data_IF_627757931776
#
_entry.id   IF_627757931776
#
_cell.length_a   1.000
_cell.length_b   1.000
_cell.length_c   1.000
_cell.angle_alpha   90.00
_cell.angle_beta   90.00
_cell.angle_gamma   90.00
#
_symmetry.space_group_name_H-M   'P 1'
#
loop_
_entity.id
_entity.type
_entity.pdbx_description
1 polymer ?
#
# COMPACT_ATOMS: atom_id res chain seq x y z
N UNK A 1 9.97 -21.25 -31.02
CA UNK A 1 10.49 -22.51 -31.48
C UNK A 1 11.83 -21.67 -32.18
N UNK A 2 13.18 -21.28 -31.45
CA UNK A 2 13.79 -22.19 -30.03
C UNK A 2 14.89 -20.51 -29.10
N UNK A 3 14.75 -19.82 -28.50
CA UNK A 3 15.47 -19.09 -28.21
C UNK A 3 15.45 -18.40 -26.63
N UNK A 4 14.74 -19.16 -25.48
CA UNK A 4 14.44 -18.25 -24.44
C UNK A 4 14.76 -19.46 -23.21
N UNK A 5 15.72 -20.59 -23.38
CA UNK A 5 16.06 -21.70 -22.05
C UNK A 5 17.08 -21.63 -21.80
N UNK A 6 18.15 -20.34 -21.49
CA UNK A 6 19.88 -20.57 -20.54
C UNK A 6 19.61 -19.28 -19.46
N UNK A 7 18.68 -19.06 -19.07
CA UNK A 7 18.67 -17.57 -18.25
C UNK A 7 18.79 -17.97 -16.69
N UNK A 8 18.78 -19.61 -16.21
CA UNK A 8 18.24 -19.59 -14.45
C UNK A 8 18.99 -20.59 -14.31
N UNK A 9 20.49 -20.74 -14.30
CA UNK A 9 21.31 -21.68 -13.67
C UNK A 9 22.34 -20.74 -13.09
N UNK A 10 22.53 -19.67 -13.12
CA UNK A 10 23.67 -18.81 -12.34
C UNK A 10 23.24 -17.87 -11.58
N UNK A 11 22.16 -17.46 -10.86
CA UNK A 11 22.43 -16.72 -9.22
C UNK A 11 23.12 -16.96 -8.21
N UNK A 12 24.41 -17.40 -8.69
CA UNK A 12 25.34 -17.24 -7.67
C UNK A 12 25.02 -15.96 -6.94
N UNK A 13 24.92 -15.98 -5.89
CA UNK A 13 24.82 -14.76 -5.12
C UNK A 13 26.05 -13.64 -4.82
N UNK A 14 26.10 -13.06 -5.48
CA UNK A 14 27.12 -12.19 -5.33
C UNK A 14 27.57 -11.69 -3.85
N UNK A 15 28.60 -12.25 -3.02
CA UNK A 15 28.98 -12.33 -1.98
C UNK A 15 28.59 -11.07 -1.79
N UNK A 16 27.86 -9.84 -0.75
CA UNK A 16 27.71 -8.89 -0.60
C UNK A 16 28.82 -8.67 0.36
N UNK A 17 29.91 -7.45 -0.53
CA UNK A 17 31.13 -7.41 0.40
C UNK A 17 30.65 -6.91 1.70
N UNK A 18 31.25 -7.60 2.68
CA UNK A 18 30.89 -7.59 4.03
C UNK A 18 31.57 -6.22 4.38
N UNK A 19 32.41 -5.60 3.74
CA UNK A 19 32.71 -3.72 3.90
C UNK A 19 32.21 -3.71 4.55
N UNK A 20 31.08 -3.00 3.61
CA UNK A 20 29.99 -2.35 3.71
C UNK A 20 28.89 -2.24 5.27
N UNK A 21 29.38 -3.37 5.99
CA UNK A 21 28.58 -3.51 6.80
C UNK A 21 28.77 -3.15 8.20
N UNK A 22 30.47 -2.90 8.23
CA UNK A 22 30.66 -2.08 9.69
C UNK A 22 30.95 -0.94 9.70
N UNK A 23 30.85 0.24 9.13
CA UNK A 23 31.07 1.56 9.19
C UNK A 23 29.94 2.57 9.00
N UNK A 24 28.90 1.97 8.89
CA UNK A 24 27.31 2.84 8.53
C UNK A 24 26.66 3.00 9.97
N UNK A 25 27.26 2.13 10.75
CA UNK A 25 26.38 3.31 12.21
C UNK A 25 26.96 4.28 13.14
N UNK A 26 28.41 4.63 12.47
CA UNK A 26 28.88 5.62 13.19
C UNK A 26 28.28 7.22 12.59
N UNK A 27 27.65 7.38 11.57
CA UNK A 27 27.68 8.71 10.85
C UNK A 27 25.86 9.21 11.45
N UNK A 28 25.17 8.73 11.56
CA UNK A 28 23.25 8.59 11.43
C UNK A 28 23.07 9.28 12.67
N UNK A 29 23.82 8.52 13.91
CA UNK A 29 24.03 8.90 15.37
C UNK A 29 23.18 10.46 15.94
N UNK A 30 22.94 11.59 14.92
CA UNK A 30 22.15 12.55 15.40
C UNK A 30 21.04 12.40 16.24
N UNK A 31 20.83 12.55 17.50
CA UNK A 31 19.35 12.77 18.19
C UNK A 31 18.67 13.74 17.53
N UNK A 32 17.75 13.63 16.48
CA UNK A 32 16.46 14.11 15.77
C UNK A 32 15.92 15.06 17.02
N UNK A 33 16.10 16.14 16.91
CA UNK A 33 15.45 17.00 17.80
C UNK A 33 14.05 16.97 18.25
N UNK A 34 13.42 16.87 19.09
CA UNK A 34 11.97 16.19 19.42
C UNK A 34 11.22 17.16 18.63
N UNK A 35 11.35 18.52 18.21
CA UNK A 35 10.29 18.99 17.84
C UNK A 35 9.98 19.26 16.70
N UNK A 36 10.58 17.85 15.56
CA UNK A 36 10.36 17.64 14.25
C UNK A 36 10.10 16.14 14.51
N UNK A 37 10.02 15.71 15.26
CA UNK A 37 9.15 14.49 15.78
C UNK A 37 7.73 14.78 15.86
N UNK A 38 7.29 14.59 14.08
CA UNK A 38 5.84 15.02 14.15
C UNK A 38 5.33 14.45 12.93
N UNK A 39 4.42 13.45 13.89
CA UNK A 39 3.17 12.40 13.36
C UNK A 39 2.04 13.15 13.05
N UNK A 40 1.07 12.26 12.09
CA UNK A 40 -0.46 12.45 12.27
C UNK A 40 -1.02 11.53 11.90
N UNK A 41 -2.13 11.32 13.20
CA UNK A 41 -2.88 10.12 13.64
C UNK A 41 -3.70 9.79 12.66
N UNK A 42 -3.30 8.24 12.08
CA UNK A 42 -4.33 7.82 10.74
C UNK A 42 -5.71 8.09 10.50
N UNK A 43 -6.94 8.11 11.40
CA UNK A 43 -7.88 9.00 11.33
C UNK A 43 -7.68 10.07 10.73
N UNK A 44 -6.72 11.03 10.93
CA UNK A 44 -6.58 12.06 10.06
C UNK A 44 -6.16 12.03 8.39
N UNK A 45 -5.41 11.44 8.49
CA UNK A 45 -4.65 10.86 7.37
C UNK A 45 -6.10 10.36 6.50
N UNK A 46 -7.09 9.29 6.69
CA UNK A 46 -8.14 9.00 6.57
C UNK A 46 -9.52 10.06 6.31
N UNK A 47 -9.05 10.83 7.02
CA UNK A 47 -10.31 11.43 7.22
C UNK A 47 -10.80 12.17 5.83
N UNK A 48 -12.29 12.50 5.63
CA UNK A 48 -13.04 13.12 4.76
C UNK A 48 -12.31 12.41 3.41
N UNK A 49 -12.19 11.13 3.17
CA UNK A 49 -11.71 10.29 2.24
C UNK A 49 -10.54 10.63 1.75
N UNK A 50 -9.35 10.22 2.72
CA UNK A 50 -8.13 11.10 2.19
C UNK A 50 -7.71 12.32 1.33
N UNK A 51 -8.78 13.32 1.88
CA UNK A 51 -8.55 14.47 1.19
C UNK A 51 -7.21 15.64 1.80
N UNK A 52 -6.75 15.04 2.98
CA UNK A 52 -5.16 15.95 2.96
C UNK A 52 -4.07 14.92 2.10
N UNK A 53 -4.29 14.07 1.35
CA UNK A 53 -3.41 13.74 0.08
C UNK A 53 -3.58 14.73 -0.98
N UNK A 54 -4.44 15.78 -0.97
CA UNK A 54 -4.55 16.33 -1.93
C UNK A 54 -4.05 17.76 -1.83
N UNK A 55 -3.06 17.93 -2.65
CA UNK A 55 -1.50 19.11 -2.34
C UNK A 55 -2.48 20.07 -2.50
N UNK A 56 -3.58 20.87 -2.64
CA UNK A 56 -4.08 22.07 -2.23
C UNK A 56 -4.48 21.78 -1.07
N UNK A 57 -4.92 20.90 0.07
CA UNK A 57 -5.38 20.80 1.47
C UNK A 57 -4.36 21.09 2.29
N UNK A 58 -2.99 20.48 2.26
CA UNK A 58 -2.01 20.66 2.92
C UNK A 58 -1.74 21.04 4.17
N UNK A 59 -2.32 21.86 4.26
CA UNK A 59 -2.87 23.30 5.77
C UNK A 59 -3.43 21.69 6.57
N UNK A 60 -4.22 21.14 6.40
CA UNK A 60 -5.33 20.27 6.97
C UNK A 60 -4.16 19.56 8.07
N UNK A 61 -3.13 18.81 7.06
CA UNK A 61 -2.44 17.93 7.94
C UNK A 61 -1.57 18.72 8.37
N UNK A 62 -1.05 19.01 8.41
CA UNK A 62 -0.12 20.17 9.33
C UNK A 62 -0.81 20.95 10.55
N UNK A 63 -2.65 21.08 10.27
CA UNK A 63 -2.94 21.46 11.67
C UNK A 63 -3.18 20.62 12.62
N UNK A 64 -3.18 19.26 11.84
CA UNK A 64 -3.15 17.68 12.92
C UNK A 64 -1.97 17.20 13.46
N UNK A 65 -0.69 18.07 12.37
CA UNK A 65 0.77 17.36 13.56
C UNK A 65 0.45 17.05 14.91
N UNK A 66 0.84 16.42 15.45
CA UNK A 66 1.85 16.76 16.82
C UNK A 66 3.07 15.57 17.25
N UNK A 67 3.32 16.08 17.98
CA UNK A 67 4.79 15.51 18.46
C UNK A 67 4.21 14.03 19.23
N UNK A 68 5.42 13.33 18.44
CA UNK A 68 5.22 12.00 18.67
C UNK A 68 6.39 11.81 18.87
N UNK A 69 6.91 10.68 20.02
CA UNK A 69 8.35 10.06 20.07
C UNK A 69 8.53 8.77 19.50
N UNK A 70 7.24 8.25 19.19
CA UNK A 70 7.29 6.58 18.59
C UNK A 70 6.22 7.12 17.58
N UNK A 71 6.58 6.22 16.70
CA UNK A 71 5.70 5.76 15.08
C UNK A 71 5.53 4.60 14.87
N UNK A 72 4.44 4.03 13.99
CA UNK A 72 3.64 2.54 13.91
C UNK A 72 4.67 2.43 12.61
N UNK A 73 4.18 3.64 11.60
CA UNK A 73 4.29 2.75 10.15
C UNK A 73 4.97 4.41 9.46
N UNK A 74 6.08 4.54 8.56
CA UNK A 74 5.99 5.81 7.32
C UNK A 74 5.10 5.13 6.90
N UNK A 75 4.82 6.05 5.75
CA UNK A 75 4.00 5.95 4.89
C UNK A 75 5.04 7.00 3.71
N UNK A 76 5.73 6.30 2.24
CA UNK A 76 6.44 6.46 0.88
C UNK A 76 5.28 6.58 0.19
N UNK A 77 4.58 7.83 -0.74
CA UNK A 77 4.00 8.17 -1.71
C UNK A 77 4.34 8.94 -2.76
N UNK A 78 3.93 8.78 -3.59
CA UNK A 78 4.09 9.99 -5.05
C UNK A 78 2.83 11.10 -4.80
N UNK A 79 3.30 12.24 -5.23
CA UNK A 79 1.85 12.69 -5.69
C UNK A 79 1.18 13.20 -6.71
N UNK A 80 1.54 12.09 -7.59
CA UNK A 80 0.67 12.63 -8.99
C UNK A 80 -0.45 11.62 -8.88
N UNK A 81 -1.00 10.52 -8.06
CA UNK A 81 -1.58 9.24 -7.69
C UNK A 81 -2.44 10.15 -7.26
N UNK A 82 -3.72 10.04 -7.75
CA UNK A 82 -4.83 10.27 -6.78
C UNK A 82 -5.37 9.84 -5.81
N UNK A 83 -5.81 10.81 -4.43
CA UNK A 83 -5.93 10.77 -3.42
C UNK A 83 -6.60 9.53 -2.83
N UNK A 84 -8.06 9.75 -4.09
CA UNK A 84 -8.57 8.64 -3.83
C UNK A 84 -7.88 6.95 -3.77
N UNK A 85 -7.23 6.51 -4.54
CA UNK A 85 -6.27 4.99 -4.60
C UNK A 85 -5.85 5.17 -3.57
N UNK A 86 -5.00 6.23 -3.24
CA UNK A 86 -3.95 6.34 -2.07
C UNK A 86 -4.96 6.05 -0.42
N UNK A 87 -6.11 6.90 -0.60
CA UNK A 87 -6.64 6.60 0.59
C UNK A 87 -7.51 4.73 0.59
N UNK A 88 -7.89 4.22 -0.69
CA UNK A 88 -8.72 3.14 -0.96
C UNK A 88 -7.24 2.26 -0.65
N UNK A 89 -5.88 2.14 -0.89
CA UNK A 89 -4.94 1.02 -0.27
C UNK A 89 -4.48 1.77 0.96
N UNK A 90 -4.54 2.63 1.42
CA UNK A 90 -4.61 3.03 3.14
C UNK A 90 -5.16 2.25 3.83
N UNK A 91 -6.90 2.06 3.81
CA UNK A 91 -8.15 1.66 3.70
C UNK A 91 -8.01 0.04 3.68
N UNK A 92 -7.08 -0.53 2.39
CA UNK A 92 -6.93 -2.06 2.38
C UNK A 92 -5.90 -2.29 3.78
N UNK A 93 -5.09 -1.46 3.64
CA UNK A 93 -3.51 -1.55 3.78
C UNK A 93 -3.84 -2.13 5.47
N UNK A 94 -4.59 -1.26 6.17
CA UNK A 94 -4.88 -1.34 7.41
C UNK A 94 -5.90 -1.60 8.50
N UNK A 95 -7.22 -1.17 7.62
CA UNK A 95 -8.18 -1.79 8.14
C UNK A 95 -9.12 -2.90 7.77
N UNK A 96 -8.28 -3.75 6.68
CA UNK A 96 -8.97 -4.92 6.16
C UNK A 96 -9.23 -5.87 7.26
N UNK A 97 -8.18 -6.57 8.49
CA UNK A 97 -8.01 -7.37 9.29
C UNK A 97 -9.07 -6.62 10.18
N UNK A 98 -9.59 -5.42 10.57
CA UNK A 98 -10.26 -5.53 11.89
C UNK A 98 -12.05 -5.52 11.05
N UNK A 99 -11.78 -5.07 10.01
CA UNK A 99 -13.34 -5.07 9.35
C UNK A 99 -13.35 -6.54 9.38
N UNK A 100 -12.73 -7.50 9.00
CA UNK A 100 -13.33 -8.73 8.72
C UNK A 100 -13.56 -9.61 10.01
N UNK A 101 -12.56 -9.45 11.00
CA UNK A 101 -13.20 -9.73 12.72
C UNK A 101 -14.61 -9.27 12.90
N UNK A 102 -14.27 -7.60 12.72
CA UNK A 102 -16.12 -7.13 12.88
C UNK A 102 -16.97 -7.75 12.28
N UNK A 103 -17.22 -8.02 10.89
CA UNK A 103 -17.87 -8.82 10.01
C UNK A 103 -18.29 -10.08 10.68
N UNK A 104 -16.93 -10.49 11.22
CA UNK A 104 -17.25 -11.96 11.85
C UNK A 104 -18.28 -12.18 12.95
N UNK A 105 -17.94 -11.10 13.91
CA UNK A 105 -18.46 -11.48 15.61
C UNK A 105 -19.54 -10.69 14.98
N UNK A 106 -20.15 -9.43 14.52
CA UNK A 106 -21.22 -9.69 14.18
C UNK A 106 -21.91 -10.19 13.65
N UNK A 107 -21.43 -11.07 12.56
CA UNK A 107 -22.35 -12.64 11.86
C UNK A 107 -22.72 -13.13 12.69
N UNK A 108 -21.94 -13.98 13.61
CA UNK A 108 -22.05 -14.72 14.63
C UNK A 108 -22.90 -14.37 16.34
N UNK A 109 -22.94 -12.93 16.28
CA UNK A 109 -24.17 -12.28 17.46
C UNK A 109 -25.70 -12.20 16.63
N UNK A 110 -25.46 -11.79 15.50
CA UNK A 110 -26.28 -11.89 14.50
C UNK A 110 -27.65 -13.24 14.92
N UNK A 111 -26.93 -14.32 14.17
CA UNK A 111 -27.13 -15.68 13.96
C UNK A 111 -27.77 -16.19 15.36
N UNK A 112 -26.79 -15.93 16.19
CA UNK A 112 -27.24 -16.24 17.85
C UNK A 112 -28.22 -15.57 18.02
N UNK A 113 -28.77 -14.01 18.02
CA UNK A 113 -30.09 -13.66 18.06
C UNK A 113 -31.24 -14.23 17.28
N UNK A 114 -31.11 -14.58 16.28
CA UNK A 114 -31.65 -15.13 15.47
C UNK A 114 -32.55 -16.42 15.71
N UNK A 115 -30.89 -16.84 16.73
CA UNK A 115 -31.84 -18.16 16.85
C UNK A 115 -32.77 -18.32 18.24
N UNK A 116 -32.16 -17.70 19.15
CA UNK A 116 -32.87 -17.43 19.84
C UNK A 116 -34.21 -15.98 19.92
N UNK A 117 -34.63 -16.22 18.84
CA UNK A 117 -36.07 -15.61 18.43
C UNK A 117 -35.78 -13.87 18.88
N UNK A 118 -34.68 -13.37 19.24
CA UNK A 118 -34.51 -12.01 19.39
C UNK A 118 -34.71 -11.07 18.32
N UNK A 119 -34.10 -11.16 17.54
CA UNK A 119 -34.20 -10.64 15.75
C UNK A 119 -35.02 -11.88 15.19
N UNK A 120 -35.97 -11.01 14.10
CA UNK A 120 -36.31 -11.62 13.16
C UNK A 120 -35.59 -12.22 12.08
N UNK A 121 -35.95 -13.48 11.33
CA UNK A 121 -35.29 -13.61 10.60
C UNK A 121 -35.46 -13.12 9.32
N UNK A 122 -34.95 -12.11 8.72
CA UNK A 122 -35.26 -11.10 7.76
C UNK A 122 -33.50 -11.22 7.12
N UNK A 123 -33.75 -11.09 5.40
CA UNK A 123 -32.86 -10.51 4.72
C UNK A 123 -31.87 -9.49 5.24
N UNK A 124 -32.65 -8.29 5.84
CA UNK A 124 -31.67 -7.16 5.85
C UNK A 124 -30.42 -7.87 7.23
N UNK A 125 -30.96 -8.57 7.92
CA UNK A 125 -29.92 -8.87 8.74
C UNK A 125 -28.27 -9.03 7.99
N UNK A 126 -28.61 -9.56 7.18
CA UNK A 126 -27.06 -9.37 5.85
C UNK A 126 -26.46 -8.44 5.85
N UNK A 127 -27.45 -7.75 5.43
CA UNK A 127 -26.80 -6.07 5.02
C UNK A 127 -25.98 -5.26 6.25
N UNK A 128 -26.73 -5.50 6.95
CA UNK A 128 -25.89 -5.06 7.94
C UNK A 128 -24.78 -4.96 8.67
N UNK A 129 -24.68 -6.86 8.17
CA UNK A 129 -22.68 -7.44 8.51
C UNK A 129 -21.98 -6.44 7.81
N UNK A 130 -22.15 -5.98 6.05
CA UNK A 130 -21.74 -5.35 5.38
C UNK A 130 -21.45 -3.87 6.12
N UNK A 131 -22.49 -3.39 6.54
CA UNK A 131 -22.37 -1.70 7.14
C UNK A 131 -21.70 -1.93 8.20
N UNK A 132 -21.16 -2.62 9.23
CA UNK A 132 -20.30 -2.88 10.32
C UNK A 132 -19.13 -2.72 9.80
N UNK A 133 -18.75 -2.67 8.60
CA UNK A 133 -17.40 -2.55 8.19
C UNK A 133 -16.87 -0.87 8.45
N UNK A 134 -17.83 -0.13 7.34
CA UNK A 134 -17.46 1.39 7.32
C UNK A 134 -17.17 1.85 8.86
N UNK A 135 -17.70 1.13 10.00
CA UNK A 135 -17.68 1.91 10.89
C UNK A 135 -15.96 1.48 11.66
N UNK A 136 -15.44 0.52 11.61
CA UNK A 136 -14.32 -0.16 12.21
C UNK A 136 -13.32 0.37 11.35
N UNK A 137 -12.36 2.08 11.86
CA UNK A 137 -11.73 2.46 11.86
C UNK A 137 -10.48 1.79 13.18
N UNK A 138 -9.19 1.79 13.07
CA UNK A 138 -8.39 1.35 13.83
C UNK A 138 -7.56 2.92 13.74
N UNK A 139 -7.44 2.89 15.71
CA UNK A 139 -6.68 4.24 15.74
C UNK A 139 -5.30 3.87 16.46
N UNK A 140 -4.62 4.00 14.94
CA UNK A 140 -2.77 3.85 14.89
C UNK A 140 -2.14 5.56 14.70
N UNK A 141 -1.66 5.83 15.05
CA UNK A 141 -0.80 6.86 14.79
C UNK A 141 0.52 7.06 13.56
N UNK A 142 0.58 8.28 12.60
CA UNK A 142 1.51 7.81 11.69
C UNK A 142 1.78 9.12 11.00
N UNK A 143 2.77 8.70 10.35
CA UNK A 143 3.23 10.16 9.86
C UNK A 143 3.35 10.62 8.32
N UNK A 144 3.27 11.51 7.56
CA UNK A 144 3.41 11.80 6.09
C UNK A 144 4.68 12.85 6.16
N UNK A 145 5.89 12.77 6.35
CA UNK A 145 6.85 13.50 6.34
C UNK A 145 7.07 14.30 5.52
N UNK A 146 6.66 15.77 5.40
CA UNK A 146 7.51 16.87 4.21
C UNK A 146 8.16 17.98 5.82
N UNK A 147 9.66 17.99 5.43
CA UNK A 147 10.02 18.87 6.10
C UNK A 147 9.77 19.99 5.68
N UNK A 148 10.13 21.05 7.18
CA UNK A 148 9.47 22.10 6.82
C UNK A 148 10.79 23.29 6.91
N UNK A 149 11.57 22.94 7.53
CA UNK A 149 13.25 23.25 7.37
C UNK A 149 13.91 22.11 7.07
N UNK A 150 14.73 23.09 6.01
CA UNK A 150 15.53 22.17 4.85
C UNK A 150 16.82 22.52 5.32
N UNK A 151 17.54 23.08 6.52
CA UNK A 151 18.84 23.03 6.15
C UNK A 151 19.68 22.04 7.14
N UNK A 152 18.86 20.81 7.43
CA UNK A 152 19.99 19.86 8.14
C UNK A 152 18.83 18.64 7.90
N UNK A 153 18.42 18.43 6.62
CA UNK A 153 17.44 17.18 6.13
C UNK A 153 18.45 15.75 6.04
N UNK A 154 19.37 15.95 6.16
CA UNK A 154 20.57 14.61 6.55
C UNK A 154 20.10 13.48 7.37
N UNK A 155 20.17 14.54 8.44
CA UNK A 155 20.39 13.89 10.13
C UNK A 155 18.82 13.11 10.75
N UNK A 156 17.85 14.70 9.53
CA UNK A 156 16.40 14.22 10.13
C UNK A 156 15.77 12.55 9.79
N UNK A 157 15.93 12.99 8.40
CA UNK A 157 15.32 11.64 7.51
C UNK A 157 15.94 10.62 8.43
N UNK A 158 17.23 9.87 8.37
CA UNK A 158 18.03 9.33 9.09
C UNK A 158 17.21 8.86 10.23
N UNK A 159 17.26 9.37 10.82
CA UNK A 159 16.78 9.59 12.74
C UNK A 159 15.16 9.37 12.82
N UNK A 160 14.46 9.56 12.31
CA UNK A 160 12.88 9.39 11.90
C UNK A 160 12.61 8.25 11.46
N UNK A 161 13.40 7.72 10.45
CA UNK A 161 13.41 6.56 9.54
C UNK A 161 13.68 5.51 10.40
N UNK A 162 14.26 5.45 11.79
CA UNK A 162 14.91 4.65 12.84
C UNK A 162 13.96 4.40 13.76
N UNK A 163 12.78 5.42 14.00
CA UNK A 163 12.06 4.89 15.08
C UNK A 163 10.89 4.15 14.30
N UNK A 164 10.91 4.17 12.87
CA UNK A 164 9.69 3.20 12.47
C UNK A 164 9.97 1.93 12.38
N UNK A 165 8.84 0.78 13.02
CA UNK A 165 9.11 -0.74 13.04
C UNK A 165 8.71 -1.31 11.36
N UNK A 166 7.71 -0.52 10.53
CA UNK A 166 7.34 -0.81 9.18
C UNK A 166 7.41 0.03 8.20
N UNK A 167 7.76 0.13 7.18
CA UNK A 167 7.61 0.87 5.89
C UNK A 167 6.48 0.49 5.08
N UNK A 168 5.36 0.92 4.72
CA UNK A 168 4.50 0.86 3.63
C UNK A 168 4.48 2.25 2.82
N UNK A 169 4.76 1.45 1.65
CA UNK A 169 4.95 1.79 0.22
C UNK A 169 3.76 1.96 -0.36
N UNK A 170 3.08 2.96 -0.36
CA UNK A 170 2.05 3.46 -1.65
C UNK A 170 2.72 3.60 -3.09
N UNK A 171 2.80 2.06 -3.66
CA UNK A 171 3.97 2.08 -5.03
C UNK A 171 3.02 2.36 -5.89
N UNK A 172 3.29 3.51 -7.09
CA UNK A 172 2.80 3.29 -8.53
C UNK A 172 3.79 3.56 -9.35
N UNK A 173 3.53 3.79 -11.08
CA UNK A 173 3.98 4.24 -12.26
C UNK A 173 4.99 5.05 -12.19
N UNK A 174 4.88 6.37 -11.25
CA UNK A 174 5.75 7.24 -11.00
C UNK A 174 7.04 7.57 -9.53
N UNK A 175 6.48 6.44 -9.06
CA UNK A 175 7.39 6.21 -7.46
C UNK A 175 8.96 6.62 -8.05
N UNK A 176 9.25 5.44 -8.79
CA UNK A 176 10.75 5.78 -8.98
C UNK A 176 11.50 6.93 -9.72
N UNK A 177 10.30 7.18 -10.39
CA UNK A 177 10.68 8.91 -11.07
C UNK A 177 10.73 9.94 -10.38
N UNK A 178 10.90 9.84 -8.91
CA UNK A 178 10.85 10.70 -7.92
C UNK A 178 11.88 11.01 -6.78
N UNK A 179 13.33 11.40 -6.72
CA UNK A 179 13.95 11.60 -5.96
C UNK A 179 14.31 11.63 -4.55
N UNK A 180 13.04 11.36 -4.06
CA UNK A 180 12.61 11.86 -2.77
C UNK A 180 12.33 10.28 -2.35
N UNK A 181 10.99 9.55 -3.37
CA UNK A 181 10.73 8.69 -2.60
C UNK A 181 11.75 7.01 -2.59
N UNK A 182 12.88 7.57 -3.70
CA UNK A 182 14.01 6.02 -3.99
C UNK A 182 14.67 7.19 -3.02
N UNK A 183 15.20 7.77 -2.29
CA UNK A 183 15.93 8.29 -1.01
C UNK A 183 15.84 8.14 0.31
N UNK A 184 13.65 7.88 0.66
CA UNK A 184 13.41 7.87 1.73
C UNK A 184 13.88 6.26 1.74
N UNK A 185 13.27 5.46 0.90
CA UNK A 185 13.38 3.80 0.67
C UNK A 185 14.99 3.52 0.87
N UNK A 186 15.75 4.07 -0.08
CA UNK A 186 17.18 3.93 0.43
C UNK A 186 17.76 3.98 1.52
N UNK A 187 17.30 5.01 2.35
CA UNK A 187 17.67 5.17 3.85
C UNK A 187 17.04 4.19 4.45
N UNK A 188 15.63 3.98 4.63
CA UNK A 188 15.15 3.39 5.34
C UNK A 188 15.76 1.41 5.12
N UNK A 189 15.68 1.33 4.06
CA UNK A 189 17.12 -0.19 3.62
C UNK A 189 18.27 -0.18 4.54
N UNK A 190 18.66 1.20 4.40
CA UNK A 190 20.25 0.66 4.69
C UNK A 190 20.45 1.61 6.25
N UNK A 191 19.49 1.87 6.85
CA UNK A 191 18.97 2.38 8.36
C UNK A 191 18.66 0.35 9.10
N UNK A 192 17.69 -0.13 8.35
CA UNK A 192 17.49 -1.33 9.03
C UNK A 192 17.77 -2.67 8.38
N UNK A 193 19.35 -2.34 7.09
CA UNK A 193 19.83 -3.54 6.95
C UNK A 193 18.82 -4.50 6.40
N UNK A 194 17.76 -4.53 5.84
CA UNK A 194 16.80 -5.58 5.51
C UNK A 194 15.88 -6.49 6.28
N UNK A 195 16.36 -5.74 8.00
CA UNK A 195 15.90 -6.80 8.71
C UNK A 195 14.68 -6.61 9.13
N UNK A 196 13.91 -5.08 8.72
CA UNK A 196 12.40 -4.73 8.73
C UNK A 196 11.38 -5.08 7.31
N UNK A 197 10.24 -6.11 7.53
CA UNK A 197 9.68 -5.98 6.25
C UNK A 197 9.60 -4.59 5.64
N UNK A 198 9.50 -4.52 4.15
CA UNK A 198 8.76 -3.65 3.42
C UNK A 198 7.68 -3.99 2.99
N UNK A 199 6.30 -3.23 3.06
CA UNK A 199 5.29 -3.13 2.40
C UNK A 199 4.54 -2.56 1.58
N UNK A 200 5.55 -3.35 0.29
CA UNK A 200 4.94 -2.39 -0.92
C UNK A 200 3.06 -2.69 -1.39
N UNK A 201 2.29 -1.67 -1.46
CA UNK A 201 0.60 -1.73 -2.48
C UNK A 201 1.05 -1.36 -3.07
N UNK A 202 0.61 -2.07 -4.41
CA UNK A 202 -0.15 -1.31 -5.88
C UNK A 202 -1.32 -0.58 -5.65
N UNK A 203 -1.33 0.98 -5.60
CA UNK A 203 -2.39 1.81 -5.68
C UNK A 203 -3.76 1.28 -6.66
N UNK A 204 -3.45 0.69 -7.65
CA UNK A 204 -4.49 0.11 -8.45
C UNK A 204 -5.12 -1.19 -7.69
N UNK A 205 -4.95 -1.82 -6.80
CA UNK A 205 -5.14 -3.07 -6.02
C UNK A 205 -6.77 -2.82 -4.87
N UNK A 206 -6.70 -1.49 -4.08
CA UNK A 206 -8.28 -1.38 -4.13
C UNK A 206 -9.42 -1.50 -4.91
N UNK A 207 -9.34 -1.28 -6.45
CA UNK A 207 -9.83 -1.50 -7.21
C UNK A 207 -10.19 -2.81 -7.86
N UNK A 208 -9.47 -3.31 -8.42
CA UNK A 208 -9.07 -4.80 -8.42
C UNK A 208 -10.40 -5.42 -7.67
N UNK A 209 -9.74 -5.45 -6.33
CA UNK A 209 -10.77 -5.82 -5.00
C UNK A 209 -11.97 -5.27 -4.97
N UNK A 210 -12.53 -4.01 -5.30
CA UNK A 210 -13.83 -3.73 -5.26
C UNK A 210 -14.46 -3.92 -6.30
N UNK A 211 -14.04 -4.70 -7.80
CA UNK A 211 -14.54 -5.27 -8.82
C UNK A 211 -15.16 -6.74 -8.18
N UNK A 212 -13.73 -7.50 -8.04
CA UNK A 212 -13.83 -8.72 -7.47
C UNK A 212 -15.25 -9.04 -6.03
N UNK A 213 -14.66 -7.88 -4.60
CA UNK A 213 -16.42 -7.88 -4.04
C UNK A 213 -17.51 -7.76 -4.95
N UNK A 214 -17.53 -7.23 -6.04
CA UNK A 214 -18.93 -6.44 -6.42
C UNK A 214 -19.17 -8.40 -7.17
N UNK A 215 -18.13 -8.51 -7.94
CA UNK A 215 -19.01 -9.66 -9.02
C UNK A 215 -19.26 -11.16 -6.98
N UNK A 216 -18.58 -11.33 -6.68
CA UNK A 216 -19.29 -12.08 -5.34
C UNK A 216 -20.26 -11.97 -4.69
N UNK A 217 -20.22 -10.72 -4.47
CA UNK A 217 -21.72 -10.21 -3.82
C UNK A 217 -22.91 -10.67 -5.13
N UNK A 218 -22.63 -10.23 -6.17
CA UNK A 218 -23.97 -10.54 -7.27
C UNK A 218 -24.30 -11.90 -6.87
N UNK A 219 -22.66 -13.07 -7.42
CA UNK A 219 -22.81 -14.60 -7.19
C UNK A 219 -23.65 -14.89 -6.15
N UNK A 220 -23.54 -14.42 -4.76
CA UNK A 220 -23.67 -14.80 -3.60
C UNK A 220 -25.51 -14.28 -3.55
N UNK A 221 -25.67 -12.97 -4.21
CA UNK A 221 -27.23 -12.67 -4.31
C UNK A 221 -28.19 -13.75 -5.23
N UNK A 222 -27.34 -14.05 -6.00
CA UNK A 222 -28.18 -15.22 -6.96
C UNK A 222 -28.79 -16.12 -6.31
N UNK A 223 -27.51 -16.92 -5.35
CA UNK A 223 -27.81 -18.06 -4.65
C UNK A 223 -28.55 -17.69 -3.93
N UNK A 224 -28.74 -16.57 -2.90
CA UNK A 224 -30.05 -16.56 -1.88
C UNK A 224 -31.50 -16.50 -3.17
N UNK A 225 -31.59 -15.71 -4.00
CA UNK A 225 -32.55 -15.50 -4.92
C UNK A 225 -33.33 -16.87 -5.13
N UNK A 226 -32.61 -17.71 -6.33
CA UNK A 226 -32.64 -19.06 -6.39
C UNK A 226 -33.03 -19.88 -5.02
N UNK A 227 -32.15 -19.94 -4.29
CA UNK A 227 -32.46 -20.77 -2.91
C UNK A 227 -34.32 -20.17 -1.86
N UNK A 228 -34.36 -19.02 -2.08
CA UNK A 228 -35.97 -18.18 -1.62
C UNK A 228 -36.61 -18.64 -3.17
N UNK A 229 -36.56 -18.64 -4.29
CA UNK A 229 -37.87 -18.96 -5.57
C UNK A 229 -38.35 -20.14 -5.53
N UNK A 230 -37.37 -20.86 -5.37
CA UNK A 230 -37.58 -22.73 -5.03
C UNK A 230 -38.34 -23.63 -4.51
N UNK A 231 -39.60 -22.72 -3.49
CA UNK A 231 -40.46 -22.88 -2.93
C UNK A 231 -41.46 -23.69 -3.45
N UNK A 232 -41.98 -23.42 -5.10
CA UNK A 232 -42.40 -23.65 -5.66
C UNK A 232 -41.98 -24.64 -7.15
N UNK A 233 -42.14 -25.87 -7.49
CA UNK A 233 -41.61 -26.64 -8.35
C UNK A 233 -41.94 -25.78 -10.06
N UNK A 234 -43.13 -25.37 -10.10
CA UNK A 234 -43.19 -24.50 -11.65
C UNK A 234 -42.43 -23.32 -11.49
N UNK A 235 -42.06 -22.37 -10.67
CA UNK A 235 -41.16 -22.13 -10.54
C UNK A 235 -39.24 -21.58 -10.48
N UNK A 236 -38.87 -22.99 -10.06
CA UNK A 236 -37.81 -23.72 -9.99
C UNK A 236 -37.14 -22.77 -11.24
N UNK A 237 -37.40 -23.91 -12.34
CA UNK A 237 -36.43 -23.53 -13.65
C UNK A 237 -36.70 -21.86 -14.35
N UNK A 238 -37.41 -21.27 -14.20
CA UNK A 238 -37.45 -19.83 -14.87
C UNK A 238 -36.31 -18.95 -14.04
N UNK A 239 -36.72 -19.01 -12.40
CA UNK A 239 -36.06 -18.48 -12.19
C UNK A 239 -34.56 -18.56 -11.53
N UNK A 240 -34.14 -20.25 -12.02
CA UNK A 240 -32.41 -20.48 -12.21
C UNK A 240 -32.19 -19.60 -13.23
N UNK A 241 -32.95 -20.25 -14.33
CA UNK A 241 -32.97 -19.33 -15.49
C UNK A 241 -32.35 -17.77 -15.66
N UNK A 242 -33.06 -17.15 -15.23
CA UNK A 242 -33.05 -15.44 -15.11
C UNK A 242 -32.07 -15.00 -13.93
N UNK A 243 -31.80 -15.94 -12.96
CA UNK A 243 -30.23 -15.48 -12.41
C UNK A 243 -29.42 -16.11 -12.96
N UNK A 244 -29.13 -17.62 -13.90
CA UNK A 244 -28.23 -17.58 -14.69
C UNK A 244 -27.56 -16.61 -15.66
N UNK A 245 -28.96 -15.67 -16.61
CA UNK A 245 -28.70 -14.80 -17.42
C UNK A 245 -28.30 -13.84 -16.95
N UNK A 246 -28.31 -13.39 -15.58
CA UNK A 246 -28.17 -12.01 -14.49
C UNK A 246 -26.54 -12.32 -14.35
N UNK A 247 -26.48 -13.28 -13.63
CA UNK A 247 -24.58 -13.38 -13.41
C UNK A 247 -23.87 -13.66 -14.67
N UNK A 248 -24.12 -14.36 -15.88
CA UNK A 248 -23.36 -14.15 -16.90
C UNK A 248 -23.54 -12.61 -17.60
N UNK A 249 -24.60 -11.95 -17.35
CA UNK A 249 -24.19 -10.81 -17.80
C UNK A 249 -23.84 -9.47 -17.53
N UNK A 250 -23.58 -9.75 -15.94
CA UNK A 250 -22.15 -8.78 -14.73
C UNK A 250 -20.74 -9.81 -14.90
N UNK A 251 -21.03 -10.74 -15.39
CA UNK A 251 -19.66 -11.52 -15.04
C UNK A 251 -19.24 -10.39 -17.10
N UNK A 252 -19.58 -10.66 -17.98
CA UNK A 252 -19.55 -9.92 -18.95
C UNK A 252 -18.93 -8.88 -19.11
N UNK A 253 -19.45 -7.88 -18.09
CA UNK A 253 -18.94 -6.53 -17.48
C UNK A 253 -17.90 -6.55 -17.17
N UNK A 254 -17.58 -7.45 -15.50
CA UNK A 254 -16.82 -7.18 -14.43
C UNK A 254 -15.34 -8.01 -14.48
N UNK A 255 -15.50 -9.29 -15.69
CA UNK A 255 -14.21 -10.16 -16.05
C UNK A 255 -13.56 -9.30 -17.18
N UNK A 256 -13.79 -8.40 -18.19
CA UNK A 256 -13.00 -7.44 -18.80
C UNK A 256 -12.07 -6.44 -18.01
N UNK A 257 -13.15 -5.87 -17.11
CA UNK A 257 -12.23 -4.55 -16.12
C UNK A 257 -12.04 -5.39 -14.85
N UNK A 258 -12.12 -6.58 -14.58
CA UNK A 258 -10.49 -7.46 -13.44
C UNK A 258 -9.29 -7.59 -14.84
N UNK A 259 -9.21 -8.21 -16.12
CA UNK A 259 -8.83 -8.12 -16.71
C UNK A 259 -7.60 -7.40 -17.09
N UNK A 260 -8.36 -5.95 -17.60
CA UNK A 260 -7.58 -5.00 -18.11
C UNK A 260 -7.07 -4.21 -16.58
N UNK A 261 -7.71 -4.44 -15.38
CA UNK A 261 -6.88 -3.81 -14.17
C UNK A 261 -5.56 -4.52 -13.90
N UNK A 262 -6.14 -5.79 -13.90
CA UNK A 262 -4.97 -6.60 -13.40
C UNK A 262 -3.49 -6.62 -14.69
N UNK A 263 -3.68 -7.09 -16.25
CA UNK A 263 -2.65 -6.27 -16.72
C UNK A 263 -2.45 -4.99 -16.48
N UNK A 264 -2.80 -3.91 -16.39
CA UNK A 264 -2.17 -2.91 -16.23
C UNK A 264 -1.54 -2.86 -15.02
N UNK A 265 -1.65 -3.49 -13.90
CA UNK A 265 -1.18 -3.75 -12.37
C UNK A 265 0.18 -4.74 -13.29
N UNK A 266 0.07 -5.63 -13.78
CA UNK A 266 1.20 -6.40 -14.35
C UNK A 266 2.23 -5.71 -15.46
N UNK A 267 1.54 -5.02 -16.22
CA UNK A 267 2.30 -4.12 -17.22
C UNK A 267 3.19 -3.07 -16.05
N UNK A 268 3.04 -2.54 -15.36
CA UNK A 268 3.25 -1.51 -14.01
C UNK A 268 4.61 -2.01 -13.75
N UNK A 269 4.40 -3.29 -12.79
CA UNK A 269 5.78 -4.26 -12.74
C UNK A 269 6.59 -4.64 -13.32
N UNK A 270 6.48 -4.75 -14.42
CA UNK A 270 7.23 -4.91 -15.72
C UNK A 270 7.96 -3.71 -15.97
N UNK A 271 7.08 -2.30 -15.93
CA UNK A 271 7.76 -1.10 -16.51
C UNK A 271 8.55 -0.94 -15.01
N UNK A 272 7.90 -1.25 -13.86
CA UNK A 272 9.10 -0.23 -12.72
C UNK A 272 10.28 -1.56 -12.10
N UNK A 273 10.28 -2.68 -13.16
CA UNK A 273 11.64 -3.55 -13.26
C UNK A 273 12.11 -3.15 -14.41
N UNK A 274 12.02 -2.91 -15.46
CA UNK A 274 12.69 -1.73 -16.33
C UNK A 274 13.14 -0.83 -16.10
N UNK A 275 12.72 -0.37 -14.98
CA UNK A 275 13.16 1.80 -14.68
C UNK A 275 14.09 1.56 -13.71
N UNK A 276 14.07 0.58 -12.85
CA UNK A 276 14.75 -0.32 -11.99
C UNK A 276 16.22 -0.21 -12.05
N UNK A 277 16.37 -1.12 -13.21
CA UNK A 277 17.82 -1.16 -13.85
C UNK A 277 18.02 -0.39 -14.61
N UNK A 278 17.60 0.74 -15.20
CA UNK A 278 18.14 2.01 -16.12
C UNK A 278 18.07 3.14 -15.09
N UNK A 279 17.84 2.71 -13.54
CA UNK A 279 17.60 3.95 -12.85
C UNK A 279 18.88 4.80 -12.60
N UNK A 280 18.50 6.22 -13.01
CA UNK A 280 19.76 7.43 -13.09
C UNK A 280 19.03 8.25 -11.57
N UNK A 281 19.55 8.29 -10.69
CA UNK A 281 19.24 9.87 -9.58
C UNK A 281 19.38 10.72 -10.48
N UNK A 282 20.20 11.20 -11.06
CA UNK A 282 19.96 12.46 -12.05
C UNK A 282 18.92 12.41 -13.02
N UNK A 283 18.04 11.48 -13.30
CA UNK A 283 17.23 11.46 -14.35
C UNK A 283 15.55 11.66 -13.26
N UNK A 284 16.07 11.15 -11.81
CA UNK A 284 14.92 11.24 -11.25
C UNK A 284 14.32 12.58 -11.02
N UNK A 285 12.93 13.06 -11.18
CA UNK A 285 12.23 14.25 -10.87
C UNK A 285 11.95 14.78 -9.56
N UNK A 286 13.05 16.02 -9.58
CA UNK A 286 12.53 16.84 -8.16
C UNK A 286 11.16 17.26 -8.33
N UNK A 287 10.51 17.77 -7.31
CA UNK A 287 9.20 18.47 -7.27
C UNK A 287 9.80 19.81 -7.12
N UNK A 288 10.56 20.01 -6.56
CA UNK A 288 11.49 21.79 -6.51
C UNK A 288 12.14 22.12 -7.73
N UNK A 289 12.71 21.30 -8.23
CA UNK A 289 12.68 21.42 -9.93
C UNK A 289 11.74 22.09 -11.06
N UNK A 290 10.68 21.01 -10.84
CA UNK A 290 9.35 21.04 -11.74
C UNK A 290 8.46 23.01 -11.18
N UNK A 291 9.05 22.89 -10.14
CA UNK A 291 8.31 24.44 -9.56
C UNK A 291 9.53 25.60 -9.28
N UNK A 292 10.33 25.88 -10.26
CA UNK A 292 11.64 26.76 -10.17
C UNK A 292 12.22 26.98 -9.03
N UNK A 293 12.63 26.14 -8.55
CA UNK A 293 12.77 26.27 -6.76
C UNK A 293 12.30 27.13 -5.78
N UNK A 294 10.76 27.61 -6.41
CA UNK A 294 9.66 28.87 -5.35
C UNK A 294 8.89 28.09 -4.98
N UNK A 295 8.45 28.91 -3.74
CA UNK A 295 6.98 28.08 -2.92
C UNK A 295 6.09 29.02 -3.31
N UNK A 296 4.75 28.13 -3.40
CA UNK A 296 3.37 29.21 -3.94
C UNK A 296 3.73 30.60 -3.35
N UNK A 297 4.47 31.19 -2.69
CA UNK A 297 4.46 32.82 -2.45
C UNK A 297 5.81 33.44 -2.81
N UNK A 298 6.69 32.62 -3.77
CA UNK A 298 7.49 33.02 -4.27
C UNK A 298 8.77 33.31 -3.73
N UNK A 299 9.03 32.92 -2.54
CA UNK A 299 9.91 32.23 -1.82
C UNK A 299 11.27 31.26 -2.47
N UNK A 300 12.78 32.14 -2.82
CA UNK A 300 13.64 30.50 -2.72
C UNK A 300 13.74 29.75 -1.87
N UNK A 301 13.90 28.41 -2.82
CA UNK A 301 13.87 27.37 -1.86
C UNK A 301 15.32 26.53 -2.38
N UNK A 302 15.91 25.88 -1.41
CA UNK A 302 17.02 24.86 -1.98
C UNK A 302 16.78 23.68 -2.63
N UNK A 303 17.57 23.04 -3.47
CA UNK A 303 17.18 22.35 -4.39
C UNK A 303 17.39 21.18 -3.64
N UNK A 304 15.94 19.76 -3.86
CA UNK A 304 16.17 18.92 -2.97
C UNK A 304 16.86 17.53 -3.41
N UNK A 305 17.29 17.87 -4.38
CA UNK A 305 18.53 16.86 -5.34
C UNK A 305 19.56 17.11 -4.49
N UNK A 306 20.35 19.17 -4.78
CA UNK A 306 21.91 19.28 -3.99
C UNK A 306 21.50 18.65 -2.71
N UNK A 307 20.72 18.87 -1.46
CA UNK A 307 20.25 18.28 -0.72
C UNK A 307 20.70 16.62 -0.74
N UNK A 308 19.82 15.97 -1.82
CA UNK A 308 20.03 14.38 -1.34
C UNK A 308 21.20 14.13 -1.96
N UNK A 309 22.22 14.80 -2.74
CA UNK A 309 23.32 14.59 -3.53
C UNK A 309 24.56 14.71 -2.07
N UNK A 310 24.21 15.67 -0.97
CA UNK A 310 25.00 16.04 0.11
C UNK A 310 24.93 14.63 0.42
N UNK A 311 24.30 13.74 1.01
CA UNK A 311 23.86 12.96 1.59
C UNK A 311 24.81 11.48 0.89
N UNK A 312 24.71 11.54 -0.46
CA UNK A 312 25.48 10.50 -1.22
C UNK A 312 26.93 10.36 -0.79
N UNK A 313 27.60 11.55 -1.31
CA UNK A 313 28.56 12.00 -0.49
C UNK A 313 29.11 11.44 0.82
N UNK A 314 28.57 11.55 1.57
CA UNK A 314 28.78 11.38 3.24
C UNK A 314 28.14 9.89 3.34
N UNK A 315 27.57 9.46 2.83
CA UNK A 315 27.36 7.90 2.90
C UNK A 315 28.05 6.70 2.07
N UNK A 316 28.64 7.55 0.99
CA UNK A 316 29.85 6.55 0.09
C UNK A 316 31.39 7.29 0.38
N UNK A 317 31.30 8.38 1.33
CA UNK A 317 32.96 8.99 1.24
C UNK A 317 34.08 8.21 1.58
N UNK A 318 33.58 7.01 1.58
CA UNK A 318 35.14 6.28 1.75
C UNK A 318 36.11 6.27 0.64
N UNK A 319 37.47 6.34 1.01
CA UNK A 319 38.72 6.95 0.60
C UNK A 319 39.00 5.56 -0.77
N UNK A 320 38.02 5.25 -1.67
CA UNK A 320 38.67 3.85 -2.09
C UNK A 320 37.95 4.16 -3.27
N UNK A 321 38.61 4.19 -4.10
CA UNK A 321 38.71 3.72 -6.26
C UNK A 321 38.49 5.70 -6.95
N UNK A 322 39.71 5.68 -7.02
CA UNK A 322 40.08 7.08 -7.77
C UNK A 322 38.91 7.34 -9.13
N UNK A 323 37.93 6.52 -9.22
CA UNK A 323 37.00 6.59 -10.35
C UNK A 323 35.25 6.49 -10.13
N UNK A 324 34.92 6.40 -9.14
CA UNK A 324 33.69 6.26 -8.98
C UNK A 324 33.05 7.21 -8.56
N UNK A 325 31.88 7.87 -8.10
CA UNK A 325 31.06 9.10 -7.60
C UNK A 325 30.25 8.28 -6.55
N UNK A 326 29.79 8.77 -5.14
CA UNK A 326 28.85 8.73 -4.62
C UNK A 326 27.42 8.32 -5.50
N UNK A 327 26.89 8.90 -6.04
CA UNK A 327 26.48 8.96 -7.03
C UNK A 327 26.17 7.78 -8.06
N UNK A 328 27.33 6.89 -8.66
CA UNK A 328 27.57 6.14 -9.24
C UNK A 328 27.03 4.96 -8.31
N UNK A 329 27.53 4.97 -7.07
CA UNK A 329 27.73 4.26 -6.26
C UNK A 329 25.92 3.72 -5.71
N UNK A 330 25.56 5.09 -5.37
CA UNK A 330 23.76 5.19 -5.02
C UNK A 330 22.82 4.51 -5.99
N UNK A 331 23.29 4.58 -7.65
CA UNK A 331 23.11 4.34 -8.41
C UNK A 331 23.13 2.48 -9.07
N UNK A 332 23.70 2.33 -8.70
CA UNK A 332 24.64 0.51 -8.57
C UNK A 332 23.60 0.04 -7.73
N UNK A 333 23.58 0.45 -6.22
CA UNK A 333 22.98 0.05 -5.05
C UNK A 333 21.30 0.13 -5.24
N UNK A 334 20.33 1.03 -5.89
CA UNK A 334 19.10 1.22 -6.33
C UNK A 334 18.65 0.05 -7.39
N UNK A 335 19.79 0.05 -8.20
CA UNK A 335 19.93 -1.17 -9.96
C UNK A 335 19.78 -2.60 -9.05
N UNK A 336 20.53 -2.86 -8.11
CA UNK A 336 21.11 -4.20 -7.82
C UNK A 336 20.79 -4.64 -6.87
N UNK A 337 20.79 -4.00 -5.18
CA UNK A 337 20.49 -4.31 -4.03
C UNK A 337 18.95 -3.56 -3.82
N UNK A 338 18.70 -2.66 -4.16
CA UNK A 338 17.10 -1.90 -3.50
C UNK A 338 16.38 -2.54 -4.45
N UNK A 339 16.52 -2.68 -5.80
CA UNK A 339 15.89 -2.82 -6.89
C UNK A 339 14.85 -3.94 -6.99
N UNK A 340 15.73 -5.30 -6.21
CA UNK A 340 15.11 -6.28 -5.68
C UNK A 340 14.53 -6.90 -4.65
N UNK A 341 14.52 -5.83 -3.80
CA UNK A 341 14.16 -5.86 -2.76
C UNK A 341 12.56 -4.88 -2.86
N UNK A 342 12.45 -4.03 -3.49
CA UNK A 342 11.20 -3.49 -3.90
C UNK A 342 10.60 -4.48 -4.74
N UNK A 343 11.39 -5.19 -6.14
CA UNK A 343 10.56 -5.97 -6.92
C UNK A 343 10.02 -7.28 -5.78
N UNK A 344 10.70 -7.60 -4.57
CA UNK A 344 10.14 -9.20 -4.15
C UNK A 344 9.21 -8.17 -2.68
N UNK A 345 9.29 -7.26 -3.08
CA UNK A 345 7.95 -6.25 -2.03
C UNK A 345 6.85 -6.38 -3.15
N UNK A 346 6.94 -5.73 -3.84
CA UNK A 346 6.14 -5.56 -5.53
C UNK A 346 5.55 -6.80 -5.72
N UNK A 347 6.28 -7.88 -6.04
CA UNK A 347 6.30 -9.24 -7.29
C UNK A 347 5.67 -9.74 -6.41
N UNK A 348 6.07 -9.96 -5.41
CA UNK A 348 5.34 -11.44 -4.51
C UNK A 348 5.67 -12.37 -5.34
N UNK A 349 6.35 -13.59 -4.50
CA UNK A 349 5.93 -15.32 -4.62
C UNK A 349 4.62 -15.35 -4.73
N UNK A 350 3.60 -14.14 -4.04
CA UNK A 350 2.15 -13.82 -3.66
C UNK A 350 1.92 -12.64 -4.52
N UNK A 351 1.43 -12.84 -5.53
CA UNK A 351 1.20 -11.20 -6.88
C UNK A 351 -0.29 -10.35 -6.52
N UNK A 352 -0.90 -10.90 -5.05
CA UNK A 352 -1.63 -10.78 -4.33
C UNK A 352 -1.90 -11.00 -2.79
N UNK A 353 -1.12 -9.96 -1.97
CA UNK A 353 -0.78 -10.90 -0.56
C UNK A 353 -2.30 -11.41 -0.13
N UNK A 354 -1.61 -12.51 -0.51
CA UNK A 354 -2.83 -13.81 -0.32
C UNK A 354 -3.90 -13.76 1.03
N UNK A 355 -3.38 -13.86 1.98
CA UNK A 355 -3.68 -12.89 3.24
C UNK A 355 -4.48 -11.78 2.92
N UNK A 356 -4.31 -10.64 2.44
CA UNK A 356 -5.02 -9.48 2.04
C UNK A 356 -7.17 -10.57 1.35
N UNK A 357 -6.14 -10.79 0.07
CA UNK A 357 -7.09 -11.60 -0.43
C UNK A 357 -8.69 -12.39 0.09
N UNK A 358 -7.74 -13.09 0.91
CA UNK A 358 -8.32 -14.68 2.29
C UNK A 358 -9.47 -13.03 3.03
N UNK A 359 -8.78 -12.40 3.68
CA UNK A 359 -9.50 -11.65 4.06
C UNK A 359 -10.95 -10.83 3.35
N UNK A 360 -10.73 -10.34 2.36
CA UNK A 360 -12.02 -9.76 1.33
C UNK A 360 -12.56 -11.00 1.53
N UNK A 361 -12.42 -12.39 0.79
CA UNK A 361 -13.12 -12.70 0.70
C UNK A 361 -13.89 -13.79 1.93
N UNK A 362 -12.94 -13.73 2.76
CA UNK A 362 -13.65 -14.11 4.07
C UNK A 362 -14.57 -12.97 4.67
N UNK A 363 -14.54 -11.62 4.34
CA UNK A 363 -15.35 -10.87 4.91
C UNK A 363 -16.63 -11.04 3.97
N UNK A 364 -16.65 -11.32 2.63
CA UNK A 364 -17.48 -11.37 1.89
C UNK A 364 -18.64 -12.12 2.52
N UNK A 365 -18.33 -13.43 2.43
CA UNK A 365 -18.87 -14.68 3.06
C UNK A 365 -19.35 -14.70 4.67
N UNK A 366 -19.10 -14.30 5.22
CA UNK A 366 -18.88 -14.44 7.21
C UNK A 366 -20.31 -14.24 7.07
N UNK A 367 -21.20 -12.89 6.75
CA UNK A 367 -22.14 -12.00 7.05
C UNK A 367 -23.23 -13.47 6.43
N UNK A 368 -22.97 -14.83 5.96
CA UNK A 368 -24.00 -15.80 5.70
C UNK A 368 -23.80 -16.96 6.51
N UNK A 369 -22.97 -16.96 7.20
CA UNK A 369 -22.84 -17.93 8.51
C UNK A 369 -24.09 -17.92 9.19
N UNK A 370 -24.71 -16.28 9.12
CA UNK A 370 -25.91 -16.46 10.18
C UNK A 370 -26.78 -17.68 9.79
N UNK A 371 -26.98 -17.87 8.79
CA UNK A 371 -27.63 -19.09 8.31
C UNK A 371 -27.09 -20.36 8.60
N UNK A 372 -26.22 -20.58 8.88
CA UNK A 372 -25.54 -21.95 9.26
C UNK A 372 -25.61 -22.38 10.56
N UNK A 373 -26.19 -21.60 11.64
CA UNK A 373 -26.33 -21.85 13.20
C UNK A 373 -27.49 -22.74 13.27
N UNK A 374 -27.16 -24.16 13.27
CA UNK A 374 -28.19 -24.79 13.66
C UNK A 374 -29.42 -24.31 14.53
N UNK A 375 -30.44 -24.54 14.27
CA UNK A 375 -31.52 -24.13 15.35
C UNK A 375 -31.44 -25.07 16.51
N UNK A 376 -30.90 -24.97 17.46
CA UNK A 376 -31.25 -25.54 18.20
C UNK A 376 -32.33 -25.96 18.94
N UNK A 377 -32.92 -26.92 18.76
CA UNK A 377 -34.41 -27.45 19.09
C UNK A 377 -34.06 -27.84 20.31
#
# INVERSE_FOLDING_TARGET
>A
MDEDQDLDSHNSRLPVSPRFQQDSSRSLSHQVPSEFLQGIPFRYLLARAGRPFKAEDSSVGRRNLRRCLDFDAFISHDWQTSHWLKYGSLLLLFNVKAAAVATLLFSTAAGLLIQYKVLPQTGWAISIGYLAKVGVSRQADYTTGRPESKRNVHSWTGGILETFEEIGDLWSESYIDRVWCVYEFATFMRIHRGERPVQAIPVALPLLLLVHFAWWFAVRNMILFIALGTGDAQNFFPTVLLCSISVFVIFLFTYPCQSLIGMRMTQNLTELNRKLRRFEVQAAKCSCCSKGHRTPDGELIPCDRELIYQSFSAWYDTKTTENLTGLDMFNTAVRHEYGTQILQACDGSQLIPLNLFVYVVFSINTPFLIRQIPQAG
#
